data_IF_885672440594
#
_entry.id   IF_885672440594
#
_cell.length_a   1.000
_cell.length_b   1.000
_cell.length_c   1.000
_cell.angle_alpha   90.00
_cell.angle_beta   90.00
_cell.angle_gamma   90.00
#
_symmetry.space_group_name_H-M   'P 1'
#
loop_
_entity.id
_entity.type
_entity.pdbx_description
1 polymer ?
#
# COMPACT_ATOMS: atom_id res chain seq x y z
N UNK A 1 -13.78 -1.15 3.83
CA UNK A 1 -14.57 -2.55 4.76
C UNK A 1 -13.58 -3.44 4.77
N UNK A 2 -13.12 -4.50 5.51
CA UNK A 2 -12.68 -5.75 5.36
C UNK A 2 -13.07 -6.72 6.52
N UNK A 3 -13.65 -7.41 5.47
CA UNK A 3 -14.32 -9.05 6.66
C UNK A 3 -13.42 -9.30 7.77
N UNK A 4 -13.49 -9.96 8.57
CA UNK A 4 -13.32 -10.70 9.12
C UNK A 4 -12.52 -11.98 8.77
N UNK A 5 -11.07 -12.98 9.16
CA UNK A 5 -10.60 -13.60 8.17
C UNK A 5 -11.36 -15.24 8.60
N UNK A 6 -11.48 -15.21 10.00
CA UNK A 6 -12.47 -16.31 10.55
C UNK A 6 -13.60 -17.11 10.71
N UNK A 7 -14.60 -16.30 9.39
CA UNK A 7 -15.26 -16.48 8.19
C UNK A 7 -16.80 -16.02 9.06
N UNK A 8 -16.65 -15.33 10.01
CA UNK A 8 -17.84 -14.71 11.15
C UNK A 8 -18.44 -13.94 10.20
N UNK A 9 -19.50 -13.05 10.51
CA UNK A 9 -20.16 -11.99 10.06
C UNK A 9 -19.87 -10.60 10.74
N UNK A 10 -18.15 -10.92 10.63
CA UNK A 10 -17.28 -9.62 11.34
C UNK A 10 -16.62 -8.96 10.45
N UNK A 11 -17.00 -7.58 10.46
CA UNK A 11 -16.05 -7.15 9.73
C UNK A 11 -15.22 -5.46 10.11
N UNK A 12 -13.89 -5.38 10.21
CA UNK A 12 -13.28 -4.40 10.20
C UNK A 12 -14.29 -2.87 9.42
N UNK A 13 -14.22 -1.66 10.34
CA UNK A 13 -14.73 -0.41 8.98
C UNK A 13 -13.75 0.75 10.20
N UNK A 14 -13.09 0.92 8.55
CA UNK A 14 -12.12 2.00 8.82
C UNK A 14 -12.57 3.35 8.42
N UNK A 15 -12.62 4.69 9.38
CA UNK A 15 -12.35 5.65 8.86
C UNK A 15 -11.10 6.51 8.38
N UNK A 16 -11.51 7.84 7.45
CA UNK A 16 -10.34 7.88 6.91
C UNK A 16 -9.36 9.10 8.02
N UNK A 17 -9.62 9.15 9.19
CA UNK A 17 -9.01 9.69 10.67
C UNK A 17 -8.54 8.79 11.63
N UNK A 18 -8.44 7.38 11.07
CA UNK A 18 -7.45 6.42 11.48
C UNK A 18 -8.02 5.39 12.64
N UNK A 19 -9.25 5.75 12.76
CA UNK A 19 -10.05 4.64 13.07
C UNK A 19 -10.52 3.30 12.69
N UNK A 20 -9.42 2.40 13.25
CA UNK A 20 -10.77 1.17 12.70
C UNK A 20 -11.84 0.41 13.61
N UNK A 21 -13.11 -0.11 13.56
CA UNK A 21 -13.87 -0.62 14.98
C UNK A 21 -14.35 -1.79 13.78
N UNK A 22 -14.68 -2.70 14.91
CA UNK A 22 -15.01 -3.78 14.92
C UNK A 22 -16.59 -4.07 14.79
N UNK A 23 -17.33 -4.40 13.66
CA UNK A 23 -18.62 -4.47 14.42
C UNK A 23 -19.44 -5.75 13.39
N UNK A 24 -20.47 -6.47 13.93
CA UNK A 24 -21.23 -7.75 12.97
C UNK A 24 -22.43 -7.09 12.41
N UNK A 25 -22.07 -7.73 11.00
CA UNK A 25 -22.85 -7.38 9.83
C UNK A 25 -24.35 -8.32 9.97
N UNK A 26 -25.69 -7.38 10.18
CA UNK A 26 -26.78 -7.97 10.66
C UNK A 26 -26.82 -9.61 9.59
N UNK A 27 -27.85 -10.47 9.42
CA UNK A 27 -28.16 -11.41 8.50
C UNK A 27 -29.36 -10.38 7.79
N UNK A 28 -28.85 -10.84 6.13
CA UNK A 28 -29.43 -10.20 4.96
C UNK A 28 -31.25 -10.64 5.33
N UNK A 29 -31.75 -9.75 5.43
CA UNK A 29 -33.30 -9.56 5.55
C UNK A 29 -33.68 -9.55 6.89
N UNK A 30 -32.86 -9.51 7.94
CA UNK A 30 -33.47 -8.63 8.57
C UNK A 30 -33.87 -7.71 9.56
N UNK A 31 -33.57 -7.03 8.73
CA UNK A 31 -33.73 -5.72 8.57
C UNK A 31 -32.66 -4.78 9.54
N UNK A 32 -31.63 -5.38 10.66
CA UNK A 32 -30.53 -4.73 10.95
C UNK A 32 -30.13 -3.27 10.32
N UNK A 33 -29.63 -2.69 11.39
CA UNK A 33 -28.78 -1.84 10.83
C UNK A 33 -27.23 -1.90 11.39
N UNK A 34 -26.40 -1.39 11.13
CA UNK A 34 -25.13 -1.01 11.24
C UNK A 34 -25.12 0.17 11.81
N UNK A 35 -24.95 0.26 13.54
CA UNK A 35 -25.30 1.93 13.83
C UNK A 35 -24.15 1.99 14.35
N UNK A 36 -23.71 3.47 14.82
CA UNK A 36 -22.64 3.56 15.66
C UNK A 36 -22.17 2.98 17.39
N UNK A 37 -23.67 3.01 17.67
CA UNK A 37 -23.62 1.68 18.94
C UNK A 37 -23.10 0.81 18.82
N UNK A 38 -23.30 -0.05 17.43
CA UNK A 38 -22.67 -1.42 17.60
C UNK A 38 -21.15 -1.75 16.95
N UNK A 39 -20.40 -0.28 17.13
CA UNK A 39 -18.80 -0.44 16.70
C UNK A 39 -18.22 -0.24 17.67
N UNK A 40 -17.34 -1.75 18.13
CA UNK A 40 -16.35 -1.41 18.85
C UNK A 40 -15.29 -1.16 18.43
N UNK A 41 -14.03 -0.12 19.34
CA UNK A 41 -13.38 0.80 18.73
C UNK A 41 -11.91 -0.94 19.05
N UNK A 42 -11.53 -0.85 17.64
CA UNK A 42 -10.07 -1.98 17.51
C UNK A 42 -9.01 -1.69 17.19
N UNK A 43 -8.81 -0.10 16.43
CA UNK A 43 -7.61 0.29 16.67
C UNK A 43 -7.56 1.94 16.56
N UNK A 44 -6.81 2.52 17.45
CA UNK A 44 -6.65 3.94 17.04
C UNK A 44 -5.35 4.48 16.73
N UNK A 45 -4.93 4.90 15.63
CA UNK A 45 -4.06 5.91 14.80
C UNK A 45 -4.05 7.16 14.64
N UNK A 46 -5.41 7.67 14.98
CA UNK A 46 -5.37 9.14 14.83
C UNK A 46 -4.47 10.28 15.08
N UNK A 47 -3.53 10.18 16.22
CA UNK A 47 -2.80 10.65 16.07
C UNK A 47 -1.23 10.38 14.94
N UNK A 48 -1.23 9.33 14.49
CA UNK A 48 -0.68 9.35 13.33
C UNK A 48 -0.49 9.61 12.01
N UNK A 49 -1.88 9.66 11.94
CA UNK A 49 -2.72 9.67 10.37
C UNK A 49 -2.65 11.37 10.12
N UNK A 50 -2.51 11.48 9.23
CA UNK A 50 -2.56 12.98 8.28
C UNK A 50 -3.90 12.66 7.29
N UNK A 51 -4.68 13.91 7.45
CA UNK A 51 -5.62 13.62 6.43
C UNK A 51 -6.26 14.98 5.76
N UNK A 52 -5.99 15.15 4.92
CA UNK A 52 -6.01 15.91 3.73
C UNK A 52 -6.62 15.28 2.68
N UNK A 53 -7.87 15.82 1.82
CA UNK A 53 -8.12 15.93 -0.25
C UNK A 53 -8.22 14.23 0.11
N UNK A 54 -7.63 13.70 -0.36
CA UNK A 54 -7.55 12.16 -0.70
C UNK A 54 -6.54 11.31 0.23
N UNK A 55 -5.96 12.16 1.32
CA UNK A 55 -4.65 11.83 1.92
C UNK A 55 -5.64 10.82 3.93
N UNK A 56 -5.30 10.18 4.22
CA UNK A 56 -5.90 9.54 5.36
C UNK A 56 -5.75 8.21 5.42
N UNK A 57 -6.34 7.16 6.38
CA UNK A 57 -6.35 5.76 6.84
C UNK A 57 -6.41 5.53 4.97
N UNK A 58 -5.93 4.46 4.75
CA UNK A 58 -6.54 4.09 3.30
C UNK A 58 -6.94 2.46 3.19
N UNK A 59 -5.82 1.57 4.11
CA UNK A 59 -6.37 0.25 3.63
C UNK A 59 -5.90 -0.19 4.74
N UNK A 60 -6.41 -1.61 4.92
CA UNK A 60 -6.15 -2.60 5.87
C UNK A 60 -6.00 -4.08 5.51
N UNK A 61 -5.16 -4.72 5.72
CA UNK A 61 -5.12 -6.39 5.65
C UNK A 61 -4.79 -7.38 6.64
N UNK A 62 -5.12 -8.80 6.53
CA UNK A 62 -5.01 -9.52 7.64
C UNK A 62 -3.52 -9.97 6.76
N UNK A 63 -2.59 -10.75 7.86
CA UNK A 63 -1.93 -11.79 7.43
C UNK A 63 -2.32 -13.10 7.73
N UNK A 64 -2.08 -14.26 6.40
CA UNK A 64 -2.39 -14.91 6.46
C UNK A 64 -2.76 -15.95 7.58
N UNK A 65 -1.68 -15.96 8.02
CA UNK A 65 -1.64 -16.34 9.12
C UNK A 65 -2.41 -15.33 10.87
N UNK A 66 -2.93 -14.97 10.40
CA UNK A 66 -3.91 -14.24 11.30
C UNK A 66 -4.49 -14.63 12.56
N UNK A 67 -4.91 -15.60 12.54
CA UNK A 67 -5.73 -16.39 13.16
C UNK A 67 -4.63 -17.29 14.27
N UNK A 68 -3.41 -16.99 13.98
CA UNK A 68 -2.41 -17.83 15.01
C UNK A 68 -1.60 -16.52 15.70
N UNK A 69 -1.51 -16.05 14.62
CA UNK A 69 -0.38 -14.62 15.16
C UNK A 69 -0.67 -13.16 15.64
N UNK A 70 -2.32 -13.17 15.21
CA UNK A 70 -2.45 -11.82 15.07
C UNK A 70 -2.17 -10.35 14.27
N UNK A 71 -1.20 -10.79 13.57
CA UNK A 71 -0.56 -10.17 12.40
C UNK A 71 -1.49 -9.47 11.80
N UNK A 72 -1.28 -8.09 11.87
CA UNK A 72 -2.25 -7.19 10.46
C UNK A 72 -1.60 -6.19 9.84
N UNK A 73 -2.06 -5.31 8.80
CA UNK A 73 -1.23 -4.26 8.42
C UNK A 73 -2.39 -3.07 8.02
N UNK A 74 -1.78 -2.02 8.46
CA UNK A 74 -2.42 -0.65 7.42
C UNK A 74 -1.58 0.11 7.04
N UNK A 75 -2.41 0.87 5.82
CA UNK A 75 -1.80 1.47 4.98
C UNK A 75 -2.37 3.28 5.36
N UNK A 76 -1.88 4.08 5.88
CA UNK A 76 -2.25 5.56 5.82
C UNK A 76 -0.97 7.10 5.66
N UNK A 77 -1.59 7.51 5.29
CA UNK A 77 -0.91 9.19 5.38
C UNK A 77 -0.26 9.47 6.33
N UNK A 78 0.62 10.10 6.63
CA UNK A 78 1.50 10.66 7.80
C UNK A 78 2.07 11.78 6.96
N UNK A 79 2.42 13.00 8.05
CA UNK A 79 2.98 14.39 8.00
C UNK A 79 4.36 14.19 8.92
N UNK A 80 5.68 14.21 8.59
CA UNK A 80 6.74 13.72 9.21
C UNK A 80 7.26 15.34 9.69
N UNK A 81 6.57 16.52 9.69
CA UNK A 81 6.56 17.48 10.56
C UNK A 81 6.22 17.36 12.10
N UNK A 82 4.68 16.45 12.09
CA UNK A 82 4.20 16.19 13.21
C UNK A 82 4.46 15.12 13.67
N UNK A 83 5.25 13.83 12.89
CA UNK A 83 5.98 12.66 14.01
C UNK A 83 7.27 12.36 13.46
N UNK A 84 8.39 12.44 14.73
CA UNK A 84 9.88 12.40 14.17
C UNK A 84 10.29 10.92 13.75
N UNK A 85 8.60 9.90 13.95
CA UNK A 85 9.02 8.27 14.24
C UNK A 85 8.75 7.64 12.19
N UNK A 86 8.84 9.11 11.45
CA UNK A 86 8.48 8.73 10.26
C UNK A 86 9.90 8.64 9.69
N UNK A 87 9.90 7.61 9.02
CA UNK A 87 12.09 7.76 8.53
C UNK A 87 11.59 6.89 7.09
N UNK A 88 12.43 7.34 6.43
CA UNK A 88 11.87 6.46 4.78
C UNK A 88 12.70 7.72 3.38
N UNK A 89 12.55 7.07 2.61
CA UNK A 89 13.03 7.75 1.28
C UNK A 89 12.23 8.50 0.74
N UNK A 90 12.25 9.75 -0.12
CA UNK A 90 11.39 10.48 -0.64
C UNK A 90 11.06 10.00 -1.89
N UNK A 91 10.26 10.13 -2.16
CA UNK A 91 10.03 9.40 -4.17
C UNK A 91 10.42 9.99 -5.19
N UNK A 92 10.65 11.59 -4.30
CA UNK A 92 11.23 12.44 -6.09
C UNK A 92 12.92 12.66 -5.09
N UNK A 93 13.15 11.97 -5.40
CA UNK A 93 14.73 11.83 -4.94
C UNK A 93 16.10 11.94 -6.45
N UNK A 94 16.96 11.89 -5.79
CA UNK A 94 18.46 11.93 -7.05
C UNK A 94 18.63 10.41 -7.94
N UNK A 95 18.09 9.75 -7.29
CA UNK A 95 18.13 8.03 -7.68
C UNK A 95 16.97 8.44 -9.17
N UNK A 96 16.26 9.21 -8.67
CA UNK A 96 14.67 8.76 -9.90
C UNK A 96 14.44 10.41 -10.84
N UNK A 97 16.25 10.89 -10.74
CA UNK A 97 16.28 12.13 -11.33
C UNK A 97 15.24 12.93 -10.84
N UNK A 98 15.00 13.30 -10.04
CA UNK A 98 13.36 13.74 -9.25
C UNK A 98 14.22 15.10 -8.66
N UNK A 99 13.85 16.48 -9.02
CA UNK A 99 14.56 17.95 -8.52
C UNK A 99 13.19 18.74 -7.70
N UNK A 100 13.45 18.07 -6.34
CA UNK A 100 12.30 18.59 -5.31
C UNK A 100 11.95 19.83 -5.66
N UNK A 101 13.09 21.00 -6.10
CA UNK A 101 12.92 22.66 -6.34
C UNK A 101 12.24 23.21 -7.58
N UNK A 102 11.79 22.08 -8.30
CA UNK A 102 10.79 22.09 -9.18
C UNK A 102 9.41 22.08 -9.01
N UNK A 103 8.95 21.62 -7.65
CA UNK A 103 7.98 21.56 -6.73
C UNK A 103 7.66 22.55 -6.44
N UNK A 104 6.97 23.95 -7.10
CA UNK A 104 6.45 24.55 -6.01
C UNK A 104 6.00 24.72 -5.31
N UNK A 105 5.93 25.36 -3.90
CA UNK A 105 5.33 25.21 -2.45
C UNK A 105 3.76 25.63 -2.97
N UNK A 106 3.18 25.30 -3.58
CA UNK A 106 1.59 25.64 -4.60
C UNK A 106 0.79 25.00 -3.27
N UNK A 107 0.17 25.49 -2.28
CA UNK A 107 -0.48 25.03 -1.66
C UNK A 107 0.24 25.13 -0.08
N UNK A 108 1.80 25.52 -0.17
CA UNK A 108 2.70 25.32 1.33
C UNK A 108 2.55 24.18 1.83
N UNK A 109 2.56 23.15 0.49
CA UNK A 109 3.30 21.88 1.22
C UNK A 109 4.77 21.35 0.78
N UNK A 110 5.66 21.08 1.65
CA UNK A 110 7.08 20.85 1.38
C UNK A 110 7.40 19.67 0.90
N UNK A 111 8.24 19.09 -0.60
CA UNK A 111 7.92 18.43 -1.16
C UNK A 111 9.00 17.26 0.07
N UNK A 112 8.53 15.94 0.00
CA UNK A 112 8.74 15.34 1.10
C UNK A 112 8.38 15.15 2.41
N UNK A 113 7.77 16.05 2.57
CA UNK A 113 6.73 15.86 3.88
C UNK A 113 5.93 15.28 4.40
N UNK A 114 4.87 14.65 3.68
CA UNK A 114 3.76 13.57 3.57
C UNK A 114 3.82 11.98 3.19
N UNK A 115 3.99 11.16 4.24
CA UNK A 115 4.57 9.60 3.72
C UNK A 115 3.29 9.00 3.59
N UNK A 116 3.07 8.17 2.42
CA UNK A 116 2.37 6.90 3.00
C UNK A 116 2.99 5.73 3.46
N UNK A 117 2.18 5.20 4.51
CA UNK A 117 3.13 4.23 5.42
C UNK A 117 2.31 2.96 5.55
N UNK A 118 3.05 1.82 5.44
CA UNK A 118 2.85 0.56 6.03
C UNK A 118 2.73 0.39 7.08
N UNK A 119 2.26 -0.03 8.39
CA UNK A 119 2.44 -0.53 9.39
C UNK A 119 1.80 -1.74 9.80
N UNK A 120 2.95 -2.45 10.38
CA UNK A 120 2.17 -3.58 10.66
C UNK A 120 1.56 -3.50 12.51
N UNK A 121 0.63 -3.91 13.30
CA UNK A 121 0.40 -4.62 14.03
C UNK A 121 -0.53 -5.70 14.34
N UNK A 122 -0.15 -5.97 15.74
CA UNK A 122 -0.67 -7.18 16.18
C UNK A 122 -1.84 -7.00 17.37
N UNK A 123 -2.82 -8.00 17.07
CA UNK A 123 -3.97 -7.95 18.01
C UNK A 123 -3.76 -8.12 19.34
N UNK A 124 -4.07 -7.13 20.08
CA UNK A 124 -3.63 -7.13 21.75
C UNK A 124 -2.11 -6.79 21.72
N UNK A 125 -0.94 -6.41 20.85
CA UNK A 125 0.09 -5.41 20.91
C UNK A 125 0.45 -4.77 19.69
N UNK A 126 1.02 -3.22 20.57
CA UNK A 126 1.24 -2.72 19.45
C UNK A 126 2.97 -2.62 18.86
N UNK A 127 3.49 -2.85 18.21
CA UNK A 127 4.21 -2.92 17.26
C UNK A 127 4.11 -1.79 16.17
N UNK A 128 5.25 -1.26 15.41
CA UNK A 128 4.35 -0.07 14.73
C UNK A 128 5.99 -0.20 14.19
N UNK A 129 6.24 -1.04 12.66
CA UNK A 129 6.87 -0.88 11.66
C UNK A 129 6.75 0.63 11.01
N UNK A 130 7.41 1.28 10.46
CA UNK A 130 7.14 2.51 9.17
C UNK A 130 7.82 2.18 7.62
N UNK A 131 6.89 1.48 7.09
CA UNK A 131 7.24 1.84 5.10
C UNK A 131 6.61 2.99 4.77
N UNK A 132 7.03 3.60 3.78
CA UNK A 132 7.48 4.80 3.17
C UNK A 132 7.27 4.62 1.96
N UNK A 133 6.20 5.74 1.09
CA UNK A 133 6.09 6.47 0.13
C UNK A 133 4.89 7.55 -0.26
N UNK A 134 4.94 8.30 -1.26
CA UNK A 134 3.68 9.14 -1.31
C UNK A 134 2.76 8.86 -2.10
N UNK A 135 1.40 9.27 -1.65
CA UNK A 135 0.39 9.79 -2.29
C UNK A 135 -0.18 8.54 -3.61
N UNK A 136 -0.95 7.65 -2.97
CA UNK A 136 -2.12 7.39 -3.49
C UNK A 136 -2.31 5.62 -2.89
N UNK A 137 -3.48 4.91 -3.40
CA UNK A 137 -3.88 3.81 -2.70
C UNK A 137 -3.25 2.91 -2.64
N UNK A 138 -2.86 2.41 -1.14
CA UNK A 138 -2.36 0.97 -0.74
C UNK A 138 -3.77 0.18 -0.91
N UNK A 139 -3.94 -0.75 -1.62
CA UNK A 139 -4.54 -2.07 -2.04
C UNK A 139 -3.79 -3.45 -1.48
N UNK A 140 -4.13 -3.70 -0.68
CA UNK A 140 -3.92 -5.85 -0.53
C UNK A 140 -4.82 -6.44 -1.27
N UNK A 141 -3.78 -7.18 -2.27
CA UNK A 141 -4.47 -8.28 -2.51
C UNK A 141 -3.36 -9.59 -1.74
N UNK A 142 -3.72 -10.56 -1.78
CA UNK A 142 -2.82 -11.61 -0.96
C UNK A 142 -3.03 -13.05 -1.84
N UNK A 143 -1.41 -13.11 -2.43
CA UNK A 143 -1.54 -14.34 -3.25
C UNK A 143 -2.20 -15.60 -2.02
N UNK A 144 -2.80 -16.54 -1.70
CA UNK A 144 -2.94 -17.24 -0.78
C UNK A 144 -1.85 -18.95 -1.32
N UNK A 145 -1.27 -18.83 -2.02
CA UNK A 145 -0.10 -19.90 -2.44
C UNK A 145 1.05 -19.14 -1.91
N UNK A 146 1.79 -18.14 -2.05
CA UNK A 146 3.42 -17.38 -1.76
C UNK A 146 3.31 -16.64 -0.12
N UNK A 147 2.46 -16.23 0.22
CA UNK A 147 2.86 -15.10 1.39
C UNK A 147 3.15 -13.98 0.97
N UNK A 148 3.00 -14.00 0.06
CA UNK A 148 3.37 -12.53 -0.88
C UNK A 148 2.63 -11.06 -0.90
N UNK A 149 2.70 -9.88 -0.75
CA UNK A 149 2.13 -8.98 -0.31
C UNK A 149 1.87 -7.86 -1.90
N UNK A 150 1.12 -7.87 -2.16
CA UNK A 150 0.66 -6.92 -3.32
C UNK A 150 0.50 -5.44 -2.94
N UNK A 151 1.83 -4.44 -3.26
CA UNK A 151 0.96 -2.65 -3.24
C UNK A 151 1.10 -1.85 -3.97
N UNK A 152 -0.16 -1.23 -4.20
CA UNK A 152 -0.07 0.08 -5.45
C UNK A 152 0.01 1.06 -5.05
N UNK A 153 0.68 1.82 -5.95
CA UNK A 153 1.06 3.13 -5.94
C UNK A 153 0.73 3.88 -7.51
N UNK A 154 0.15 4.93 -7.23
CA UNK A 154 -0.38 5.92 -9.11
C UNK A 154 1.27 6.77 -8.90
N UNK A 155 1.10 7.53 -9.58
CA UNK A 155 2.41 8.36 -10.18
C UNK A 155 2.02 9.82 -9.22
N UNK A 156 1.26 9.67 -8.66
CA UNK A 156 1.31 10.79 -7.40
C UNK A 156 0.95 12.30 -8.23
N UNK A 157 1.07 12.09 -9.67
CA UNK A 157 0.93 13.79 -10.29
C UNK A 157 -0.05 14.38 -11.24
N UNK A 158 -0.09 15.09 -11.94
CA UNK A 158 -1.26 15.70 -12.25
C UNK A 158 -1.37 14.72 -13.95
N UNK A 159 -2.02 15.50 -14.67
CA UNK A 159 -2.26 14.91 -16.11
C UNK A 159 -1.18 14.68 -16.89
N UNK A 160 -0.81 13.43 -17.33
CA UNK A 160 -0.01 12.89 -18.32
C UNK A 160 1.54 12.37 -18.29
N UNK A 161 1.29 11.99 -16.32
CA UNK A 161 2.78 12.07 -15.49
C UNK A 161 3.71 12.88 -16.29
N UNK A 162 3.71 14.09 -15.90
CA UNK A 162 4.46 15.40 -16.43
C UNK A 162 6.37 14.84 -15.86
N UNK A 163 6.14 14.42 -15.29
CA UNK A 163 7.51 13.78 -14.12
C UNK A 163 8.46 12.10 -14.97
N UNK A 164 7.41 11.76 -15.45
CA UNK A 164 7.49 10.19 -16.11
C UNK A 164 7.49 9.55 -15.05
N UNK A 165 7.11 9.57 -13.80
CA UNK A 165 7.19 8.30 -12.72
C UNK A 165 6.71 7.11 -12.80
N UNK A 166 5.33 7.33 -13.26
CA UNK A 166 5.25 5.57 -13.54
C UNK A 166 5.58 4.64 -14.80
N UNK A 167 6.65 5.35 -15.44
CA UNK A 167 7.72 4.75 -16.50
C UNK A 167 8.68 4.89 -15.83
N UNK A 168 9.25 5.51 -14.87
CA UNK A 168 10.62 5.94 -14.17
C UNK A 168 10.92 4.09 -13.34
N UNK A 169 11.79 2.88 -13.41
CA UNK A 169 12.20 1.91 -13.27
C UNK A 169 12.84 1.75 -11.83
N UNK A 170 13.37 3.05 -11.62
CA UNK A 170 14.00 4.14 -10.32
C UNK A 170 12.84 4.16 -9.12
N UNK A 171 11.46 4.63 -9.46
CA UNK A 171 10.57 4.94 -8.79
C UNK A 171 9.50 4.14 -8.34
N UNK A 172 9.22 4.22 -7.25
CA UNK A 172 7.69 3.46 -6.74
C UNK A 172 6.72 3.92 -7.33
N UNK A 173 6.55 5.26 -7.73
CA UNK A 173 5.19 5.95 -7.89
C UNK A 173 4.70 4.93 -9.31
N UNK A 174 3.42 4.90 -9.20
CA UNK A 174 2.99 4.21 -10.52
C UNK A 174 3.09 2.91 -10.82
N UNK A 175 3.51 1.71 -10.00
CA UNK A 175 3.74 0.75 -9.92
C UNK A 175 2.79 -0.22 -8.85
N UNK A 176 2.43 -1.27 -9.16
CA UNK A 176 2.38 -2.43 -8.68
C UNK A 176 3.52 -3.66 -7.89
N UNK A 177 4.14 -3.05 -6.61
CA UNK A 177 5.27 -3.84 -6.02
C UNK A 177 4.73 -4.65 -5.27
N UNK A 178 5.55 -5.94 -5.40
CA UNK A 178 5.51 -7.30 -4.36
C UNK A 178 6.86 -7.01 -3.26
N UNK A 179 5.90 -7.53 -2.02
CA UNK A 179 6.62 -7.38 -0.74
C UNK A 179 6.67 -8.56 0.10
N UNK A 180 7.50 -9.28 0.85
CA UNK A 180 7.88 -10.11 1.80
C UNK A 180 7.77 -9.64 3.22
N UNK A 181 7.09 -9.93 3.89
CA UNK A 181 7.54 -9.01 5.24
C UNK A 181 7.66 -10.34 6.34
N UNK A 182 7.46 -11.26 5.97
CA UNK A 182 7.87 -12.79 6.60
C UNK A 182 9.22 -12.76 6.68
N UNK A 183 10.22 -12.75 5.76
CA UNK A 183 12.00 -12.85 6.19
C UNK A 183 12.19 -11.18 5.94
N UNK A 184 12.32 -10.52 7.21
CA UNK A 184 12.71 -9.16 6.92
C UNK A 184 14.70 -8.99 7.14
N UNK A 185 15.30 -8.80 6.35
CA UNK A 185 16.50 -8.36 6.19
C UNK A 185 17.03 -7.30 7.19
N UNK A 186 18.47 -7.82 8.14
CA UNK A 186 18.61 -6.87 8.81
C UNK A 186 19.16 -5.41 8.23
N UNK A 187 19.38 -4.57 9.30
CA UNK A 187 19.45 -3.46 8.70
C UNK A 187 20.95 -3.01 7.94
N UNK A 188 21.92 -3.39 8.03
CA UNK A 188 22.97 -3.73 6.99
C UNK A 188 22.72 -4.04 5.65
N UNK A 189 21.98 -4.95 5.47
CA UNK A 189 21.48 -5.31 3.84
C UNK A 189 20.18 -4.64 3.74
N UNK A 190 19.94 -4.05 4.32
CA UNK A 190 18.61 -2.75 3.99
C UNK A 190 19.24 -1.52 3.39
N UNK A 191 20.54 -1.37 3.88
CA UNK A 191 20.91 -0.15 3.17
C UNK A 191 22.11 -0.76 2.61
N UNK A 192 22.39 -1.78 2.45
CA UNK A 192 23.02 -2.18 1.15
C UNK A 192 22.57 -2.40 0.31
N UNK A 193 21.10 -3.00 -0.01
CA UNK A 193 19.96 -3.26 -1.16
C UNK A 193 19.34 -2.00 -1.35
N UNK A 194 19.66 -0.92 -0.70
CA UNK A 194 18.72 0.35 -0.92
C UNK A 194 17.67 0.48 -0.84
N UNK A 195 16.78 -0.70 0.04
CA UNK A 195 15.37 -0.82 -0.23
C UNK A 195 14.93 0.59 0.92
N UNK A 196 13.38 0.78 0.36
CA UNK A 196 12.42 1.74 0.75
C UNK A 196 12.07 1.56 2.08
N UNK A 197 12.14 0.22 2.25
CA UNK A 197 12.11 0.52 3.81
C UNK A 197 11.86 -1.25 4.81
N UNK A 198 11.23 -1.97 5.46
CA UNK A 198 11.94 -2.97 6.23
C UNK A 198 11.17 -4.41 5.49
N UNK A 199 11.70 -4.85 4.84
CA UNK A 199 10.60 -6.00 3.92
C UNK A 199 11.95 -6.58 3.05
N UNK A 200 11.35 -8.12 2.44
CA UNK A 200 12.61 -8.07 1.86
C UNK A 200 11.32 -8.37 0.41
N UNK A 201 12.19 -8.66 -0.97
CA UNK A 201 11.48 -8.78 -2.29
C UNK A 201 11.33 -10.34 -2.65
N UNK A 202 10.08 -10.75 -3.43
CA UNK A 202 9.79 -12.07 -3.35
C UNK A 202 10.75 -12.99 -4.45
N UNK A 203 11.29 -13.51 -4.15
CA UNK A 203 11.89 -14.41 -5.23
C UNK A 203 11.10 -14.71 -6.39
N UNK A 204 11.33 -14.26 -8.13
CA UNK A 204 10.12 -13.90 -8.97
C UNK A 204 10.24 -13.04 -8.97
N UNK A 205 10.29 -11.70 -8.52
CA UNK A 205 10.04 -10.61 -9.36
C UNK A 205 10.82 -10.29 -10.68
N UNK A 206 10.72 -9.27 -11.36
CA UNK A 206 11.07 -9.51 -12.87
C UNK A 206 12.65 -8.83 -12.95
N UNK A 207 13.49 -8.66 -11.56
CA UNK A 207 14.13 -7.50 -11.88
C UNK A 207 15.44 -8.54 -12.55
N UNK A 208 15.28 -10.11 -12.31
CA UNK A 208 16.23 -10.60 -13.25
C UNK A 208 15.87 -10.50 -14.47
N UNK A 209 15.81 -10.28 -15.29
CA UNK A 209 15.32 -9.75 -16.29
C UNK A 209 15.50 -8.60 -17.07
N UNK A 210 15.90 -8.03 -15.98
CA UNK A 210 16.14 -5.96 -16.22
C UNK A 210 16.76 -5.66 -15.14
N UNK A 211 17.70 -5.36 -15.33
CA UNK A 211 18.60 -4.72 -14.58
C UNK A 211 18.44 -3.39 -14.16
N UNK A 212 17.58 -2.62 -14.70
CA UNK A 212 17.34 -1.26 -14.72
C UNK A 212 16.09 -1.37 -13.29
N UNK A 213 15.77 -2.19 -13.15
CA UNK A 213 14.17 -2.51 -12.56
C UNK A 213 14.39 -2.58 -11.06
N UNK A 214 13.76 -1.83 -10.53
CA UNK A 214 13.86 -2.00 -8.79
C UNK A 214 13.24 -3.00 -8.47
N UNK A 215 13.78 -3.84 -7.59
CA UNK A 215 13.68 -5.12 -6.58
C UNK A 215 12.31 -5.31 -6.13
N UNK A 216 11.41 -4.54 -5.84
CA UNK A 216 10.26 -4.32 -5.29
C UNK A 216 8.89 -4.53 -6.29
N UNK A 217 9.84 -3.65 -7.92
CA UNK A 217 8.41 -3.71 -8.71
C UNK A 217 8.10 -4.70 -9.13
N UNK A 218 7.21 -4.81 -9.49
CA UNK A 218 6.30 -6.05 -10.41
C UNK A 218 5.46 -5.83 -11.49
N UNK A 219 4.71 -4.80 -11.52
CA UNK A 219 4.54 -4.28 -12.50
C UNK A 219 4.42 -2.29 -12.64
N UNK A 220 4.26 -1.71 -13.82
CA UNK A 220 4.41 -0.19 -13.93
C UNK A 220 3.65 0.14 -14.96
N UNK A 221 3.68 1.87 -14.82
CA UNK A 221 2.48 2.58 -15.93
C UNK A 221 1.32 2.59 -15.16
N UNK A 222 1.33 2.57 -13.96
CA UNK A 222 -0.32 2.93 -13.36
C UNK A 222 0.08 4.36 -12.78
N UNK A 223 -1.50 5.23 -13.19
CA UNK A 223 -1.72 6.38 -12.72
C UNK A 223 -2.56 6.61 -11.28
N UNK A 224 -3.65 5.93 -11.32
CA UNK A 224 -3.82 6.40 -10.04
C UNK A 224 -5.05 5.00 -9.73
N UNK A 225 -4.31 3.63 -9.32
CA UNK A 225 -4.70 2.19 -9.09
C UNK A 225 -5.68 2.43 -7.98
N UNK A 226 -7.08 2.15 -8.18
CA UNK A 226 -7.98 1.91 -7.08
C UNK A 226 -8.41 0.16 -6.89
N UNK A 227 -9.17 -0.63 -6.93
CA UNK A 227 -9.32 -1.69 -6.24
C UNK A 227 -8.68 -2.61 -7.67
N UNK A 228 -7.38 -3.64 -6.71
CA UNK A 228 -6.65 -4.38 -7.34
C UNK A 228 -7.31 -6.27 -6.45
N UNK A 229 -7.56 -6.96 -7.52
CA UNK A 229 -7.85 -8.12 -7.01
C UNK A 229 -7.64 -9.22 -8.07
N UNK A 230 -7.19 -10.64 -7.13
CA UNK A 230 -6.77 -11.84 -8.12
C UNK A 230 -8.44 -12.66 -8.30
N UNK A 231 -8.37 -12.99 -9.66
CA UNK A 231 -9.54 -13.54 -10.07
C UNK A 231 -9.92 -15.29 -9.25
N UNK A 232 -10.94 -15.34 -8.12
CA UNK A 232 -10.35 -15.99 -7.31
C UNK A 232 -10.88 -18.12 -8.00
N UNK A 233 -11.83 -17.51 -9.82
CA UNK A 233 -11.91 -18.81 -10.42
C UNK A 233 -10.89 -18.59 -11.49
N UNK A 234 -10.10 -17.64 -11.55
CA UNK A 234 -8.44 -17.48 -12.48
C UNK A 234 -7.43 -17.28 -12.00
N UNK A 235 -6.69 -17.58 -10.79
CA UNK A 235 -6.08 -17.44 -9.64
C UNK A 235 -4.03 -16.62 -10.69
N UNK A 236 -4.53 -17.04 -11.63
CA UNK A 236 -3.07 -15.94 -12.40
C UNK A 236 -3.66 -14.79 -12.95
N UNK A 237 -5.10 -14.25 -13.17
CA UNK A 237 -5.54 -13.42 -13.48
C UNK A 237 -5.74 -12.21 -12.22
N UNK A 238 -4.95 -11.25 -12.45
CA UNK A 238 -4.58 -10.27 -11.28
C UNK A 238 -5.00 -8.74 -12.29
N UNK A 239 -6.40 -8.08 -11.38
CA UNK A 239 -7.30 -7.49 -12.18
C UNK A 239 -6.96 -6.14 -11.58
N UNK A 240 -6.64 -4.65 -12.10
CA UNK A 240 -6.77 -3.86 -11.85
C UNK A 240 -7.39 -3.08 -11.68
N UNK A 241 -8.27 -2.11 -11.17
CA UNK A 241 -8.87 -0.54 -11.87
C UNK A 241 -8.55 0.59 -11.61
N UNK A 242 -8.04 1.33 -12.85
CA UNK A 242 -7.19 2.25 -12.79
C UNK A 242 -7.82 3.36 -13.43
N UNK A 243 -7.17 4.61 -13.17
CA UNK A 243 -8.04 6.07 -13.65
C UNK A 243 -7.26 6.21 -15.15
N UNK A 244 -5.83 5.96 -15.63
CA UNK A 244 -5.73 5.83 -16.66
C UNK A 244 -4.64 7.14 -17.29
N UNK A 245 -3.43 7.09 -17.83
CA UNK A 245 -2.85 8.15 -18.93
C UNK A 245 -1.61 7.19 -19.13
N UNK A 246 -1.97 5.94 -20.03
CA UNK A 246 -0.81 5.26 -20.62
C UNK A 246 -0.05 4.72 -20.09
N UNK A 247 -0.91 2.78 -19.83
CA UNK A 247 0.18 1.70 -19.79
C UNK A 247 1.06 1.30 -20.58
N UNK A 248 2.24 1.19 -20.16
CA UNK A 248 3.29 0.48 -20.95
C UNK A 248 4.10 -0.82 -20.13
N UNK A 249 4.41 -1.93 -20.72
CA UNK A 249 4.83 -3.40 -19.98
C UNK A 249 4.56 -4.09 -18.63
N UNK A 250 3.66 -5.33 -18.71
CA UNK A 250 3.41 -6.00 -17.91
C UNK A 250 4.82 -7.37 -17.74
N UNK A 251 5.43 -7.38 -17.06
CA UNK A 251 6.85 -7.90 -17.51
C UNK A 251 5.92 -9.39 -16.45
N UNK A 252 5.47 -10.18 -17.00
CA UNK A 252 4.62 -11.48 -16.86
C UNK A 252 4.68 -12.39 -18.11
N UNK A 253 5.29 -14.04 -18.02
CA UNK A 253 4.91 -15.08 -18.91
C UNK A 253 4.00 -15.65 -19.10
N UNK A 254 3.17 -14.78 -18.19
CA UNK A 254 1.54 -15.76 -18.83
C UNK A 254 0.61 -14.05 -18.88
N UNK A 255 0.08 -14.13 -20.27
CA UNK A 255 -0.48 -12.83 -20.63
C UNK A 255 -1.70 -12.49 -19.58
N UNK A 256 -1.60 -10.95 -19.21
CA UNK A 256 -2.91 -11.19 -18.79
C UNK A 256 -3.44 -9.91 -19.64
N UNK A 257 -4.27 -10.29 -20.06
CA UNK A 257 -5.67 -9.77 -21.04
C UNK A 257 -6.54 -8.82 -20.51
N UNK A 258 -6.14 -7.73 -20.46
CA UNK A 258 -7.10 -6.66 -19.93
C UNK A 258 -8.27 -6.39 -20.87
N UNK A 259 -9.43 -6.98 -20.81
CA UNK A 259 -10.97 -6.59 -21.29
C UNK A 259 -11.23 -5.03 -20.84
#
# INVERSE_FOLDING_TARGET
MVGHPDGSNRVFISDREGRIRLATVPAVGSGGTLGPDKLSLFLDISDKVYVNYDLGLIGMAFHPNFMQNGCFFVSFNHDKIKWDGCSGKCSCNSDVNGDPSVFNSTFGLSPCQYYAVISEFTANETKSYSLVCFLTLVIFSLDLQMDIWYFMMGDGVGVGDPYNFSQNKKSLLGKIMRLDADDIPSATQINELGLWGNYSTPEGNPVSEDYGLWPEIWALGLKNPWHCDFDPKRPSYFLCADNGARFADFFSSTCLDMI
#
